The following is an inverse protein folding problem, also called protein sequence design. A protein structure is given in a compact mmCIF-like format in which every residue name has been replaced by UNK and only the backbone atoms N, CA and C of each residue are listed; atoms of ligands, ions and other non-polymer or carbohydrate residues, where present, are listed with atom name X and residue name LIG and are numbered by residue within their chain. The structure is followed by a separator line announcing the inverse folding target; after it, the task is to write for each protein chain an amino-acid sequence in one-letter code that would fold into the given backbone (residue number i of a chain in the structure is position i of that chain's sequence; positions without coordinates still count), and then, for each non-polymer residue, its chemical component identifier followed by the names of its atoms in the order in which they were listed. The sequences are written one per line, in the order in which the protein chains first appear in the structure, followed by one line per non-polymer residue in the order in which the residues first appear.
data_IF_885556280428
#
_entry.id   IF_885556280428
#
_cell.length_a   1.000
_cell.length_b   1.000
_cell.length_c   1.000
_cell.angle_alpha   90.00
_cell.angle_beta   90.00
_cell.angle_gamma   90.00
#
_symmetry.space_group_name_H-M   'P 1'
#
loop_
_entity.id
_entity.type
_entity.pdbx_description
1 polymer ?
#
# COMPACT_ATOMS: atom_id res chain seq x y z
N UNK A 1 -14.92 -4.85 29.70
CA UNK A 1 -14.13 -4.81 28.57
C UNK A 1 -14.61 -6.02 27.71
N UNK A 2 -15.22 -5.13 26.47
CA UNK A 2 -15.64 -6.37 25.66
C UNK A 2 -14.45 -6.53 24.73
N UNK A 3 -13.87 -7.29 23.93
CA UNK A 3 -12.90 -7.63 22.75
C UNK A 3 -14.04 -7.52 21.69
N UNK A 4 -13.80 -6.77 20.85
CA UNK A 4 -14.84 -6.84 19.72
C UNK A 4 -14.44 -7.80 18.56
N UNK A 5 -15.62 -8.21 18.95
CA UNK A 5 -15.69 -9.85 17.80
C UNK A 5 -15.16 -9.80 16.36
N UNK A 6 -15.08 -8.57 16.00
CA UNK A 6 -14.75 -8.70 14.92
C UNK A 6 -12.68 -8.33 14.61
N UNK A 7 -12.29 -8.51 16.14
CA UNK A 7 -10.44 -8.22 16.20
C UNK A 7 -10.47 -10.35 16.00
N UNK A 8 -11.15 -11.10 16.62
CA UNK A 8 -11.09 -12.32 16.71
C UNK A 8 -11.53 -13.22 15.56
N UNK A 9 -12.35 -12.76 14.72
CA UNK A 9 -12.75 -13.34 13.83
C UNK A 9 -11.73 -12.60 12.15
N UNK A 10 -11.49 -11.39 11.92
CA UNK A 10 -10.44 -11.25 11.64
C UNK A 10 -8.72 -11.71 11.80
N UNK A 11 -8.27 -11.99 13.19
CA UNK A 11 -7.13 -12.40 13.41
C UNK A 11 -7.21 -13.46 12.79
N UNK A 12 -8.43 -14.69 12.77
CA UNK A 12 -8.60 -15.91 12.64
C UNK A 12 -8.50 -16.07 11.00
N UNK A 13 -8.67 -14.91 10.46
CA UNK A 13 -9.12 -15.57 8.76
C UNK A 13 -7.82 -15.57 8.30
N UNK A 14 -7.28 -14.01 8.94
CA UNK A 14 -5.74 -13.37 8.32
C UNK A 14 -4.54 -14.52 8.90
N UNK A 15 -4.72 -15.61 9.36
CA UNK A 15 -3.62 -16.57 10.01
C UNK A 15 -2.63 -17.22 9.09
N UNK A 16 -3.50 -17.33 7.73
CA UNK A 16 -2.83 -18.10 6.83
C UNK A 16 -1.63 -16.66 5.81
N UNK A 17 -1.77 -15.61 6.76
CA UNK A 17 -0.95 -14.52 6.07
C UNK A 17 -0.28 -13.85 6.69
N UNK A 18 0.31 -14.87 8.11
CA UNK A 18 1.17 -14.49 8.71
C UNK A 18 2.39 -14.50 8.43
N UNK A 19 3.68 -13.24 8.31
CA UNK A 19 4.72 -12.96 8.14
C UNK A 19 4.61 -12.92 6.45
N UNK A 20 3.84 -12.80 6.04
CA UNK A 20 3.57 -12.01 4.29
C UNK A 20 3.87 -10.95 4.19
N UNK A 21 4.98 -10.65 3.32
CA UNK A 21 5.64 -9.50 2.75
C UNK A 21 4.90 -8.92 1.75
N UNK A 22 4.47 -7.98 1.62
CA UNK A 22 3.59 -7.37 0.60
C UNK A 22 3.60 -5.59 0.24
N UNK A 23 2.84 -4.80 -0.74
CA UNK A 23 2.59 -4.18 -0.80
C UNK A 23 0.67 -4.23 -0.48
N UNK A 24 0.03 -3.22 0.01
CA UNK A 24 -1.35 -3.78 -0.65
C UNK A 24 -1.98 -2.58 -0.23
N UNK A 25 -3.30 -2.38 -0.89
CA UNK A 25 -4.53 -1.51 -1.22
C UNK A 25 -5.56 -1.30 -0.53
N UNK A 26 -5.77 -0.32 0.17
CA UNK A 26 -7.20 -0.47 0.73
C UNK A 26 -8.24 0.04 -0.09
N UNK A 27 -9.22 -0.40 0.10
CA UNK A 27 -10.11 0.32 -1.07
C UNK A 27 -11.92 0.26 0.02
N UNK A 28 -12.82 1.67 -0.62
CA UNK A 28 -13.99 1.87 -0.18
C UNK A 28 -15.23 0.50 -0.28
N UNK A 29 -16.06 0.99 0.26
CA UNK A 29 -17.88 0.48 -0.60
C UNK A 29 -17.78 0.78 -1.80
N UNK A 30 -17.65 2.18 -2.34
CA UNK A 30 -17.41 2.65 -3.47
C UNK A 30 -16.41 1.72 -4.69
N UNK A 31 -14.95 1.60 -4.04
CA UNK A 31 -14.08 0.97 -4.85
C UNK A 31 -13.06 1.75 -5.11
N UNK A 32 -13.14 3.39 -4.31
CA UNK A 32 -12.54 4.29 -3.89
C UNK A 32 -11.24 3.77 -3.34
N UNK A 33 -9.68 3.85 -3.76
CA UNK A 33 -9.02 4.11 -3.41
C UNK A 33 -8.95 4.46 -2.23
N UNK A 34 -8.51 4.43 -0.98
CA UNK A 34 -8.24 5.10 0.29
C UNK A 34 -6.78 5.25 0.79
N UNK A 35 -5.80 3.98 0.39
CA UNK A 35 -4.74 3.91 1.03
C UNK A 35 -4.11 2.90 0.50
N UNK A 36 -2.80 2.89 0.43
CA UNK A 36 -1.82 2.48 -0.01
C UNK A 36 -0.76 2.01 1.46
N UNK A 37 0.33 0.70 1.46
CA UNK A 37 0.90 0.67 2.53
C UNK A 37 1.99 -0.68 1.93
N UNK A 38 2.93 -0.99 2.50
CA UNK A 38 3.95 -1.56 2.63
C UNK A 38 3.91 -2.71 3.83
N UNK A 39 4.35 -3.62 4.13
CA UNK A 39 4.43 -4.62 5.69
C UNK A 39 4.78 -5.65 5.16
N UNK A 40 5.81 -6.40 6.25
CA UNK A 40 6.34 -7.34 6.06
C UNK A 40 5.66 -8.50 6.70
N UNK A 41 4.40 -8.02 7.55
CA UNK A 41 3.83 -9.19 8.44
C UNK A 41 2.42 -8.31 7.97
N UNK A 42 1.73 -8.83 6.77
CA UNK A 42 0.34 -8.47 6.51
C UNK A 42 -0.36 -9.00 7.71
N UNK A 43 -0.91 -10.01 8.31
CA UNK A 43 -2.02 -10.19 9.72
C UNK A 43 -1.69 -8.64 9.85
N UNK A 44 -0.55 -8.74 10.60
CA UNK A 44 -0.44 -7.68 12.03
C UNK A 44 -0.67 -6.59 11.53
N UNK A 45 -0.40 -5.87 10.27
CA UNK A 45 -0.59 -4.51 9.57
C UNK A 45 -2.28 -4.52 8.89
N UNK A 46 -2.99 -5.76 8.88
CA UNK A 46 -4.60 -5.45 8.56
C UNK A 46 -5.22 -5.23 9.88
N UNK A 47 -4.77 -6.14 11.03
CA UNK A 47 -5.56 -5.57 12.31
C UNK A 47 -5.43 -4.56 13.00
N UNK A 48 -3.66 -3.87 12.26
CA UNK A 48 -3.80 -2.38 12.94
C UNK A 48 -4.97 -1.48 12.28
N UNK A 49 -5.23 -1.47 10.63
CA UNK A 49 -6.09 -0.73 9.76
C UNK A 49 -7.10 -1.39 10.55
N UNK A 50 -7.58 -2.23 10.37
CA UNK A 50 -9.41 -2.84 11.12
C UNK A 50 -9.67 -2.65 12.64
N UNK A 51 -8.82 -1.85 13.73
CA UNK A 51 -9.15 -1.84 14.46
C UNK A 51 -8.44 0.03 15.06
N UNK A 52 -7.53 0.39 14.91
CA UNK A 52 -6.34 1.37 15.04
C UNK A 52 -6.71 2.74 14.03
N UNK A 53 -6.72 2.63 12.66
CA UNK A 53 -7.54 3.65 12.09
C UNK A 53 -8.71 4.58 11.91
N UNK A 54 -8.68 6.26 12.15
CA UNK A 54 -10.03 6.81 11.89
C UNK A 54 -10.84 6.33 10.81
N UNK A 55 -10.37 5.90 9.70
CA UNK A 55 -11.13 5.29 8.60
C UNK A 55 -11.12 3.52 8.34
N UNK A 56 -10.76 3.03 9.83
CA UNK A 56 -11.18 1.76 9.67
C UNK A 56 -12.62 1.07 9.19
N UNK A 57 -13.45 2.01 9.71
CA UNK A 57 -14.94 1.47 9.34
C UNK A 57 -15.09 1.99 7.56
N UNK A 58 -14.06 2.06 6.82
CA UNK A 58 -14.21 2.58 5.02
C UNK A 58 -14.05 1.98 4.93
N UNK A 59 -12.97 1.16 5.66
CA UNK A 59 -12.47 -0.52 4.35
C UNK A 59 -13.20 -1.62 4.04
N UNK A 60 -13.67 -1.51 2.83
CA UNK A 60 -14.75 -2.62 2.32
C UNK A 60 -13.72 -3.80 1.65
N UNK A 61 -12.95 -3.54 1.16
CA UNK A 61 -11.93 -4.17 0.18
C UNK A 61 -10.60 -3.95 0.32
N UNK A 62 -9.68 -5.34 0.22
CA UNK A 62 -8.06 -5.62 0.78
C UNK A 62 -7.25 -6.10 -0.39
N UNK A 63 -7.00 -5.49 -1.38
CA UNK A 63 -6.03 -6.22 -1.94
C UNK A 63 -4.55 -5.74 -1.83
N UNK A 64 -3.61 -7.29 -1.90
CA UNK A 64 -2.05 -6.98 -1.60
C UNK A 64 -1.68 -7.91 -2.79
N UNK A 65 -0.04 -7.84 -2.95
CA UNK A 65 0.70 -7.80 -3.69
C UNK A 65 2.03 -8.40 -3.10
N UNK A 66 2.14 -9.78 -2.99
CA UNK A 66 3.31 -10.45 -2.44
C UNK A 66 4.54 -9.72 -4.16
N UNK A 67 5.61 -9.69 -3.41
CA UNK A 67 6.68 -8.78 -3.88
C UNK A 67 7.78 -10.27 -3.43
N UNK A 68 8.59 -10.67 -4.78
CA UNK A 68 9.58 -11.55 -4.50
C UNK A 68 10.69 -10.69 -4.91
N UNK A 69 11.18 -9.89 -6.03
CA UNK A 69 12.74 -9.13 -6.36
C UNK A 69 12.50 -8.26 -6.21
N UNK A 70 10.95 -7.16 -6.19
CA UNK A 70 11.17 -5.82 -5.61
C UNK A 70 11.16 -5.21 -4.61
N UNK A 71 11.71 -4.32 -4.46
CA UNK A 71 11.90 -3.23 -2.96
C UNK A 71 10.41 -2.68 -2.52
N UNK A 72 9.44 -3.39 -1.75
CA UNK A 72 8.25 -3.01 -1.19
C UNK A 72 7.82 -1.62 -0.56
N UNK A 73 9.10 -0.86 -0.17
CA UNK A 73 9.28 0.62 0.13
C UNK A 73 9.11 1.15 -0.94
N UNK A 74 9.62 1.02 -2.20
CA UNK A 74 9.70 1.81 -3.40
C UNK A 74 9.10 1.23 -4.23
N UNK A 75 8.13 0.22 -4.34
CA UNK A 75 7.03 0.15 -4.65
C UNK A 75 5.65 1.02 -4.28
N UNK A 76 5.89 1.14 -2.47
CA UNK A 76 4.35 2.08 -1.98
C UNK A 76 5.03 3.30 -2.38
N UNK A 77 6.21 3.71 -2.40
CA UNK A 77 6.39 5.42 -2.83
C UNK A 77 5.78 5.30 -4.48
N UNK A 78 6.16 4.42 -5.53
CA UNK A 78 6.09 4.75 -6.35
C UNK A 78 3.90 4.56 -6.80
N UNK A 79 3.87 3.46 -6.03
CA UNK A 79 2.16 3.51 -6.15
C UNK A 79 1.34 4.99 -5.26
N UNK A 80 1.55 4.93 -4.59
CA UNK A 80 1.48 6.22 -3.51
C UNK A 80 1.13 7.85 -4.67
N UNK A 81 2.47 7.72 -5.27
CA UNK A 81 3.05 9.07 -6.08
C UNK A 81 1.48 8.96 -7.41
N UNK A 82 1.71 8.01 -7.92
CA UNK A 82 0.66 7.73 -8.93
C UNK A 82 -0.44 7.72 -8.92
N UNK A 83 -1.15 7.06 -7.53
CA UNK A 83 -2.31 6.95 -7.26
C UNK A 83 -3.52 8.01 -6.47
N UNK A 84 -2.30 9.18 -5.86
CA UNK A 84 -2.40 10.17 -4.77
C UNK A 84 -3.73 9.77 -3.97
N UNK A 85 -4.00 8.84 -2.79
CA UNK A 85 -4.11 8.00 -2.15
C UNK A 85 -5.19 8.97 -0.90
N UNK A 86 -6.33 8.87 -0.76
CA UNK A 86 -6.94 10.05 -0.18
C UNK A 86 -6.12 10.46 1.63
N UNK A 87 -5.66 9.07 2.01
CA UNK A 87 -5.52 9.06 3.40
C UNK A 87 -3.16 8.89 3.43
N UNK A 88 -2.87 8.87 2.12
CA UNK A 88 -1.35 9.05 2.42
C UNK A 88 -0.95 10.21 2.56
N UNK A 89 -0.04 10.56 3.20
CA UNK A 89 0.66 11.49 3.80
C UNK A 89 1.56 11.59 2.30
N UNK A 90 0.96 12.90 1.28
CA UNK A 90 1.92 13.01 0.02
C UNK A 90 3.44 13.47 0.24
N UNK A 91 3.85 13.64 1.30
CA UNK A 91 5.09 14.37 1.85
C UNK A 91 6.00 13.24 2.54
N UNK A 92 5.66 12.07 2.09
CA UNK A 92 6.61 11.13 3.29
C UNK A 92 8.32 10.98 2.84
N UNK A 93 8.71 11.42 2.03
CA UNK A 93 10.53 11.19 1.84
C UNK A 93 10.49 12.20 0.46
N UNK A 94 11.05 13.59 1.44
CA UNK A 94 11.94 14.16 0.16
C UNK A 94 13.38 13.68 -0.26
N UNK A 95 14.00 12.33 0.36
CA UNK A 95 14.51 11.51 0.15
C UNK A 95 14.58 10.86 -1.06
N UNK A 96 13.52 10.20 -0.94
CA UNK A 96 12.69 9.18 -1.68
C UNK A 96 12.29 10.19 -3.35
N UNK A 97 12.39 11.51 -2.86
CA UNK A 97 11.27 12.40 -4.42
C UNK A 97 12.81 13.15 -4.99
N UNK A 98 13.91 13.03 -4.39
CA UNK A 98 15.04 13.11 -5.01
C UNK A 98 15.98 12.31 -6.08
N UNK A 99 15.48 11.54 -5.32
CA UNK A 99 16.10 9.47 -5.99
C UNK A 99 15.06 9.47 -7.27
N UNK A 100 14.04 9.79 -7.23
CA UNK A 100 12.55 9.67 -7.98
C UNK A 100 13.26 8.98 -9.65
N UNK A 101 14.04 10.02 -10.26
CA UNK A 101 14.88 10.33 -11.29
C UNK A 101 15.78 8.65 -11.08
N UNK A 102 16.55 8.28 -10.39
CA UNK A 102 17.31 7.43 -10.29
C UNK A 102 16.65 5.72 -10.08
N UNK A 103 15.88 5.87 -9.18
CA UNK A 103 15.13 4.40 -8.92
C UNK A 103 14.24 4.25 -9.87
N UNK A 104 13.78 5.11 -11.14
CA UNK A 104 12.81 4.78 -12.13
C UNK A 104 14.20 4.79 -13.56
N UNK A 105 15.05 5.40 -13.38
CA UNK A 105 16.23 5.19 -14.67
C UNK A 105 16.72 3.81 -14.31
N UNK A 106 17.49 3.48 -13.65
CA UNK A 106 18.05 2.10 -12.93
C UNK A 106 16.96 0.92 -13.14
N UNK A 107 15.63 0.75 -13.54
CA UNK A 107 14.92 0.08 -14.19
C UNK A 107 15.48 -0.16 -15.84
N UNK A 108 16.04 -1.04 -15.88
CA UNK A 108 15.84 -1.85 -17.10
C UNK A 108 14.49 -2.85 -16.80
N UNK A 109 13.22 -2.12 -16.73
CA UNK A 109 12.24 -3.02 -16.72
C UNK A 109 11.69 -2.90 -18.74
N UNK A 110 11.82 -3.62 -19.17
CA UNK A 110 11.88 -4.03 -20.51
C UNK A 110 10.27 -3.40 -21.18
N UNK A 111 9.79 -3.16 -20.26
CA UNK A 111 8.31 -3.30 -20.67
C UNK A 111 7.12 -1.64 -20.02
N UNK A 112 8.14 -1.65 -19.17
CA UNK A 112 7.09 0.17 -18.10
C UNK A 112 7.74 1.28 -19.44
N UNK A 113 6.48 1.20 -20.47
CA UNK A 113 6.11 3.02 -21.10
C UNK A 113 5.19 3.80 -20.14
N UNK A 114 5.56 4.58 -19.43
CA UNK A 114 4.99 5.15 -19.14
C UNK A 114 3.94 6.30 -20.21
N UNK A 115 3.24 6.24 -20.06
CA UNK A 115 2.43 7.33 -21.33
C UNK A 115 1.46 7.98 -20.56
N UNK A 116 1.89 8.49 -19.14
CA UNK A 116 1.19 9.39 -18.65
C UNK A 116 1.75 10.96 -18.54
N UNK A 117 0.88 11.95 -18.27
CA UNK A 117 1.26 13.30 -18.79
C UNK A 117 1.71 13.77 -17.48
N UNK A 118 2.18 13.27 -16.39
CA UNK A 118 2.92 13.10 -15.20
C UNK A 118 3.98 12.87 -15.37
N UNK A 119 4.78 12.37 -16.24
CA UNK A 119 5.84 11.38 -16.70
C UNK A 119 6.66 12.16 -17.80
N UNK A 120 6.28 12.96 -18.68
CA UNK A 120 6.66 13.53 -20.08
C UNK A 120 7.32 15.13 -19.35
N UNK A 121 8.66 15.41 -19.73
CA UNK A 121 9.37 16.41 -19.19
C UNK A 121 8.92 17.53 -19.62
N UNK A 122 8.44 18.79 -19.30
CA UNK A 122 7.74 19.97 -20.59
C UNK A 122 9.31 20.32 -20.91
#
# INVERSE_FOLDING_TARGET
MGHDMRENWHGFLLNQYKNVECVYILYDKKGNLIYIGETADFKTRMLGHLSGTPYSHMIERIVFYKLDTLNRKQVEFIMIDLCNPIFNIQNQDLFMKSSRHEIIRDWSLPEYVCECSVCQPH
#
